data_IF_844818121812
#
_entry.id   IF_844818121812
#
_cell.length_a   1.000
_cell.length_b   1.000
_cell.length_c   1.000
_cell.angle_alpha   90.00
_cell.angle_beta   90.00
_cell.angle_gamma   90.00
#
_symmetry.space_group_name_H-M   'P 1'
#
loop_
_entity.id
_entity.type
_entity.pdbx_description
1 polymer ?
#
# COMPACT_ATOMS: atom_id res chain seq x y z
N UNK A 1 9.55 5.39 28.80
CA UNK A 1 8.52 5.41 29.39
C UNK A 1 7.85 4.50 30.91
N UNK A 2 6.75 5.03 31.06
CA UNK A 2 6.46 4.83 33.06
C UNK A 2 6.34 3.35 33.04
N UNK A 3 5.96 2.27 32.16
CA UNK A 3 5.47 1.03 32.05
C UNK A 3 4.06 1.00 32.16
N UNK A 4 3.41 2.22 32.15
CA UNK A 4 1.67 2.31 31.75
C UNK A 4 1.52 1.06 30.49
N UNK A 5 0.57 1.17 30.55
CA UNK A 5 0.02 0.33 29.21
C UNK A 5 -0.83 1.54 28.64
N UNK A 6 0.27 1.28 27.38
CA UNK A 6 -0.38 2.39 26.08
C UNK A 6 -1.43 1.53 25.31
N UNK A 7 -2.76 2.51 25.15
CA UNK A 7 -4.17 2.35 24.50
C UNK A 7 -4.31 2.72 23.45
N UNK A 8 -3.30 3.77 22.71
CA UNK A 8 -3.65 4.77 21.36
C UNK A 8 -3.19 3.71 20.10
N UNK A 9 -3.23 3.88 18.75
CA UNK A 9 -2.64 3.87 17.24
C UNK A 9 -1.38 4.32 17.86
N UNK A 10 -0.66 3.37 17.12
CA UNK A 10 0.97 4.02 16.56
C UNK A 10 1.20 4.71 15.00
N UNK A 11 2.30 5.63 15.47
CA UNK A 11 2.44 6.18 13.94
C UNK A 11 3.46 5.03 13.04
N UNK A 12 3.86 3.74 13.54
CA UNK A 12 4.84 3.13 13.15
C UNK A 12 4.41 2.60 11.46
N UNK A 13 4.71 2.67 10.33
CA UNK A 13 4.89 1.96 9.05
C UNK A 13 4.22 0.54 9.01
N UNK A 14 3.42 0.18 8.28
CA UNK A 14 2.96 -0.92 8.46
C UNK A 14 2.70 -2.16 7.38
N UNK A 15 3.35 -2.80 7.58
CA UNK A 15 3.86 -4.38 6.07
C UNK A 15 2.66 -4.42 5.09
N UNK A 16 3.24 -4.47 4.36
CA UNK A 16 2.31 -4.26 2.57
C UNK A 16 2.81 -5.92 1.94
N UNK A 17 1.96 -6.16 1.45
CA UNK A 17 2.21 -7.61 0.58
C UNK A 17 1.75 -8.24 -0.25
N UNK A 18 2.02 -8.24 -1.51
CA UNK A 18 0.96 -8.77 -2.65
C UNK A 18 1.58 -10.41 -2.91
N UNK A 19 -0.04 -10.83 -2.91
CA UNK A 19 0.37 -12.31 -2.82
C UNK A 19 -0.61 -12.71 -4.49
N UNK A 20 -0.16 -13.71 -5.36
CA UNK A 20 -0.75 -14.15 -6.88
C UNK A 20 -0.55 -13.22 -7.72
N UNK A 21 0.33 -12.08 -7.59
CA UNK A 21 0.48 -10.99 -8.90
C UNK A 21 2.03 -11.26 -9.76
N UNK A 22 2.37 -12.58 -9.52
CA UNK A 22 3.38 -13.13 -10.53
C UNK A 22 4.40 -12.56 -9.75
N UNK A 23 5.71 -12.38 -10.46
CA UNK A 23 7.03 -11.61 -10.23
C UNK A 23 7.16 -10.45 -9.76
N UNK A 24 6.77 -9.58 -9.06
CA UNK A 24 6.45 -8.31 -9.33
C UNK A 24 7.28 -7.39 -8.18
N UNK A 25 8.22 -6.17 -8.22
CA UNK A 25 8.83 -5.14 -7.70
C UNK A 25 7.82 -4.36 -7.04
N UNK A 26 7.78 -4.29 -5.72
CA UNK A 26 7.35 -3.40 -4.56
C UNK A 26 8.17 -1.89 -4.47
N UNK A 27 7.94 -0.70 -4.85
CA UNK A 27 8.53 0.38 -4.79
C UNK A 27 8.36 0.73 -3.15
N UNK A 28 9.91 1.17 -3.31
CA UNK A 28 10.23 1.89 -1.35
C UNK A 28 8.75 3.03 -0.96
N UNK A 29 8.42 2.73 0.22
CA UNK A 29 8.10 3.95 0.56
C UNK A 29 6.10 3.39 -0.03
N UNK A 30 5.62 5.04 0.40
CA UNK A 30 4.39 4.80 0.13
C UNK A 30 3.39 4.71 1.09
N UNK A 31 1.86 5.26 1.07
CA UNK A 31 1.05 5.36 1.92
C UNK A 31 0.01 4.78 1.73
N UNK A 32 -1.88 4.79 2.91
CA UNK A 32 -3.02 4.04 2.09
C UNK A 32 -3.67 4.24 1.33
N UNK A 33 -3.32 5.69 0.50
CA UNK A 33 -3.81 5.96 -0.96
C UNK A 33 -3.31 5.45 -2.25
N UNK A 34 -2.42 4.43 -2.01
CA UNK A 34 -1.58 3.94 -3.09
C UNK A 34 -2.52 2.47 -3.34
N UNK A 35 -3.00 2.13 -2.13
CA UNK A 35 -3.65 0.16 -1.73
C UNK A 35 -4.79 0.48 -3.25
N UNK A 36 -5.42 1.10 -3.51
CA UNK A 36 -6.42 0.85 -4.17
C UNK A 36 -6.06 0.98 -5.85
N UNK A 37 -5.11 2.24 -6.33
CA UNK A 37 -4.59 2.03 -7.59
C UNK A 37 -3.76 0.95 -7.85
N UNK A 38 -3.04 0.31 -6.68
CA UNK A 38 -2.37 -1.20 -6.94
C UNK A 38 -2.80 -1.91 -7.58
N UNK A 39 -4.00 -2.09 -6.86
CA UNK A 39 -5.48 -3.05 -7.01
C UNK A 39 -6.10 -3.37 -8.11
N UNK A 40 -6.05 -2.32 -8.82
CA UNK A 40 -7.11 -2.13 -9.77
C UNK A 40 -7.13 -2.20 -11.04
N UNK A 41 -5.70 -2.53 -11.15
CA UNK A 41 -5.15 -3.32 -12.71
C UNK A 41 -5.11 -4.72 -12.65
N UNK A 42 -5.44 -5.55 -11.40
CA UNK A 42 -5.40 -6.97 -11.38
C UNK A 42 -6.63 -7.40 -11.06
N UNK A 43 -7.68 -6.31 -10.70
CA UNK A 43 -8.88 -6.49 -10.83
C UNK A 43 -9.80 -6.38 -11.88
N UNK A 44 -9.20 -5.70 -13.07
CA UNK A 44 -9.21 -5.19 -15.10
C UNK A 44 -10.11 -3.91 -14.75
N UNK A 45 -9.77 -3.12 -13.54
CA UNK A 45 -10.34 -1.92 -13.83
C UNK A 45 -9.04 -0.52 -13.94
N UNK A 46 -9.85 0.20 -14.60
CA UNK A 46 -8.61 1.55 -14.98
C UNK A 46 -8.83 2.20 -13.70
N UNK A 47 -7.73 2.68 -13.00
CA UNK A 47 -7.65 3.57 -12.00
C UNK A 47 -8.23 5.30 -12.61
N UNK A 48 -9.13 5.76 -11.82
CA UNK A 48 -9.62 7.11 -12.32
C UNK A 48 -8.85 8.20 -11.94
N UNK A 49 -9.13 8.99 -13.05
CA UNK A 49 -7.96 10.34 -13.04
C UNK A 49 -8.10 11.10 -11.40
N UNK A 50 -9.10 11.25 -10.47
CA UNK A 50 -9.38 11.74 -9.21
C UNK A 50 -8.67 11.18 -8.54
N UNK A 51 -7.77 9.58 -8.34
CA UNK A 51 -7.31 8.74 -7.57
C UNK A 51 -5.32 9.64 -7.88
N UNK A 52 -5.04 10.19 -6.87
CA UNK A 52 -3.79 11.21 -6.71
C UNK A 52 -3.16 9.70 -6.18
N UNK A 53 -3.49 8.61 -5.55
CA UNK A 53 -2.58 7.56 -5.21
C UNK A 53 -1.60 6.62 -6.49
N UNK A 54 -0.64 6.28 -6.36
CA UNK A 54 0.21 5.66 -7.17
C UNK A 54 0.75 3.90 -6.78
N UNK A 55 0.75 3.46 -7.86
CA UNK A 55 0.53 1.74 -7.63
C UNK A 55 1.76 1.90 -6.85
N UNK A 56 1.94 0.99 -5.69
CA UNK A 56 3.17 0.30 -5.03
C UNK A 56 3.77 -0.74 -6.01
N UNK A 57 3.58 -1.36 -6.71
CA UNK A 57 3.80 -2.55 -7.56
C UNK A 57 4.53 -1.44 -9.08
N UNK A 58 5.50 -2.09 -8.93
CA UNK A 58 6.50 -1.88 -10.59
C UNK A 58 6.41 -2.71 -10.83
N UNK A 59 6.76 -2.04 -13.07
CA UNK A 59 7.43 -2.88 -13.61
C UNK A 59 8.80 -2.67 -14.23
N UNK A 60 9.90 -3.43 -14.32
CA UNK A 60 10.99 -2.91 -14.88
C UNK A 60 11.10 -2.64 -16.13
#
# INVERSE_FOLDING_TARGET
PDGTPFTAHTTNPVPFAVIGAGDVKLREGGCLADIAPTMMPYIGIETPADMTGKSIIVNE
#
